data_IF_330362038567
#
_entry.id   IF_330362038567
#
_cell.length_a   1.000
_cell.length_b   1.000
_cell.length_c   1.000
_cell.angle_alpha   90.00
_cell.angle_beta   90.00
_cell.angle_gamma   90.00
#
_symmetry.space_group_name_H-M   'P 1'
#
loop_
_entity.id
_entity.type
_entity.pdbx_description
1 polymer ?
#
# COMPACT_ATOMS: atom_id res chain seq x y z
N UNK A 1 4.93 3.96 10.32
CA UNK A 1 4.79 2.84 9.50
C UNK A 1 6.17 2.60 9.02
N UNK A 2 6.76 1.76 9.46
CA UNK A 2 8.17 1.19 9.68
C UNK A 2 7.93 0.27 7.15
N UNK A 3 9.16 0.44 7.21
CA UNK A 3 9.01 0.18 5.45
C UNK A 3 8.51 -1.32 5.23
N UNK A 4 8.97 -2.20 6.69
CA UNK A 4 8.21 -3.48 6.39
C UNK A 4 7.13 -3.73 6.80
N UNK A 5 6.37 -2.99 7.44
CA UNK A 5 4.64 -2.82 7.76
C UNK A 5 4.08 -2.23 6.79
N UNK A 6 4.53 -1.40 5.80
CA UNK A 6 4.32 -0.85 4.25
C UNK A 6 4.05 -2.08 3.25
N UNK A 7 5.23 -2.71 3.59
CA UNK A 7 5.42 -3.88 2.73
C UNK A 7 4.50 -5.13 2.66
N UNK A 8 4.45 -5.44 4.01
CA UNK A 8 2.95 -6.15 4.81
C UNK A 8 1.69 -5.79 4.28
N UNK A 9 1.43 -4.85 4.60
CA UNK A 9 -0.20 -4.41 3.89
C UNK A 9 -0.35 -4.46 2.77
N UNK A 10 0.97 -4.16 1.54
CA UNK A 10 0.82 -4.20 -0.16
C UNK A 10 0.71 -5.50 -0.15
N UNK A 11 1.24 -6.69 0.34
CA UNK A 11 1.22 -7.88 0.04
C UNK A 11 -0.28 -8.54 0.55
N UNK A 12 -0.37 -8.15 1.72
CA UNK A 12 -2.09 -8.63 2.32
C UNK A 12 -2.79 -8.05 1.18
N UNK A 13 -2.66 -6.86 0.76
CA UNK A 13 -3.88 -6.49 -0.15
C UNK A 13 -3.61 -7.20 -1.40
N UNK A 14 -2.92 -8.07 -1.89
CA UNK A 14 -2.58 -8.81 -3.13
C UNK A 14 -1.77 -8.15 -4.05
N UNK A 15 -1.26 -6.48 -4.00
CA UNK A 15 -0.81 -6.00 -4.64
C UNK A 15 0.48 -5.86 -5.53
N UNK A 16 1.17 -6.15 -6.53
CA UNK A 16 2.51 -5.37 -6.76
C UNK A 16 2.94 -3.92 -6.63
N UNK A 17 4.04 -3.59 -6.64
CA UNK A 17 4.59 -2.42 -6.16
C UNK A 17 4.16 -1.57 -7.57
N UNK A 18 3.77 -1.79 -8.55
CA UNK A 18 3.08 -0.96 -9.32
C UNK A 18 2.00 -0.42 -9.41
N UNK A 19 0.98 -1.91 -9.13
CA UNK A 19 -0.49 -1.76 -8.78
C UNK A 19 -0.69 -0.86 -7.38
N UNK A 20 0.15 -0.90 -6.41
CA UNK A 20 0.37 -0.16 -5.39
C UNK A 20 0.29 1.50 -6.00
N UNK A 21 1.49 1.57 -6.38
CA UNK A 21 1.78 3.15 -6.68
C UNK A 21 0.61 3.72 -7.70
N UNK A 22 -0.23 2.53 -8.25
CA UNK A 22 -1.30 3.41 -9.36
C UNK A 22 -2.63 3.62 -8.08
N UNK A 23 -2.30 2.84 -7.48
CA UNK A 23 -3.65 2.91 -6.52
C UNK A 23 -3.26 4.28 -5.73
N UNK A 24 -2.31 4.45 -5.74
CA UNK A 24 -1.90 5.45 -4.23
C UNK A 24 -1.98 6.81 -4.82
N UNK A 25 -1.74 6.64 -6.43
CA UNK A 25 -1.66 7.91 -7.54
C UNK A 25 0.04 8.60 -7.39
N UNK A 26 0.88 7.48 -7.59
CA UNK A 26 2.38 8.07 -7.17
C UNK A 26 2.63 7.54 -8.62
N UNK A 27 4.58 8.28 -9.26
CA UNK A 27 5.21 7.97 -10.08
C UNK A 27 5.61 6.30 -10.73
N UNK A 28 5.93 5.23 -10.05
CA UNK A 28 6.09 4.27 -10.40
C UNK A 28 5.92 3.32 -9.36
N UNK A 29 6.24 1.71 -9.53
CA UNK A 29 6.47 0.85 -8.16
C UNK A 29 8.09 1.09 -8.16
N UNK A 30 9.12 1.66 -8.62
CA UNK A 30 9.81 1.86 -8.15
C UNK A 30 10.31 2.95 -6.33
N UNK A 31 9.05 3.72 -6.95
CA UNK A 31 9.38 4.65 -6.07
C UNK A 31 8.68 3.98 -5.08
N UNK A 32 7.17 2.89 -4.70
CA UNK A 32 7.23 2.20 -3.50
C UNK A 32 8.51 1.39 -3.14
N UNK A 33 8.76 0.54 -3.61
CA UNK A 33 10.61 0.00 -3.59
C UNK A 33 11.33 0.58 -2.80
N UNK A 34 11.68 1.81 -2.97
CA UNK A 34 12.38 2.83 -1.98
C UNK A 34 11.90 2.83 -0.79
N UNK A 35 10.56 3.01 -0.62
CA UNK A 35 9.86 3.13 0.57
C UNK A 35 10.65 2.02 1.35
N UNK A 36 9.68 1.16 0.51
CA UNK A 36 10.06 -0.61 1.39
C UNK A 36 11.91 -0.84 1.63
N UNK A 37 12.11 -0.89 1.17
CA UNK A 37 13.62 -0.29 1.31
C UNK A 37 14.08 0.18 2.62
N UNK A 38 12.99 1.75 2.83
CA UNK A 38 13.54 2.35 3.61
C UNK A 38 14.85 3.52 3.33
N UNK A 39 15.17 3.08 1.93
CA UNK A 39 15.82 4.12 0.99
C UNK A 39 15.42 5.88 1.24
N UNK A 40 13.92 5.96 1.38
CA UNK A 40 13.29 7.08 1.44
C UNK A 40 12.28 6.68 2.42
N UNK A 41 12.10 8.28 2.98
CA UNK A 41 11.17 8.19 4.02
C UNK A 41 9.41 8.03 3.32
N UNK A 42 8.59 7.44 4.23
CA UNK A 42 7.09 7.52 3.37
C UNK A 42 6.46 8.52 4.16
N UNK A 43 5.82 9.54 3.51
CA UNK A 43 5.06 10.75 3.98
C UNK A 43 3.64 9.89 4.84
N UNK A 44 3.55 10.75 5.58
CA UNK A 44 2.15 10.78 6.64
C UNK A 44 0.90 10.05 5.73
N UNK A 45 0.97 11.66 4.59
CA UNK A 45 -0.43 11.30 3.74
C UNK A 45 0.01 9.95 2.80
N UNK A 46 0.78 9.06 2.55
CA UNK A 46 0.78 7.89 2.08
C UNK A 46 0.48 6.92 2.72
N UNK A 47 0.72 7.13 3.76
CA UNK A 47 0.91 6.34 5.08
C UNK A 47 -0.73 6.05 5.48
N UNK A 48 -2.01 7.22 5.77
CA UNK A 48 -2.64 7.38 5.55
C UNK A 48 -3.67 6.70 4.52
N UNK A 49 -3.30 6.89 3.11
CA UNK A 49 -3.99 6.19 1.97
C UNK A 49 -3.78 4.96 2.09
N UNK A 50 -2.66 4.31 2.19
CA UNK A 50 -2.54 2.85 2.16
C UNK A 50 -3.58 2.09 3.34
N UNK A 51 -3.50 2.80 4.36
CA UNK A 51 -4.49 2.35 5.65
C UNK A 51 -5.86 2.75 5.25
N UNK A 52 -6.70 3.55 4.65
CA UNK A 52 -8.21 3.45 3.79
C UNK A 52 -8.36 2.64 2.93
N UNK A 53 -7.34 2.65 1.90
CA UNK A 53 -7.39 1.74 1.04
C UNK A 53 -7.36 0.19 1.70
N UNK A 54 -6.72 -0.06 3.06
CA UNK A 54 -6.67 -1.36 3.55
C UNK A 54 -8.26 -1.82 4.70
N UNK A 55 -8.62 -0.38 5.12
CA UNK A 55 -9.85 -0.58 5.73
C UNK A 55 -10.89 -1.27 4.59
N UNK A 56 -11.14 -0.48 3.72
CA UNK A 56 -11.89 -0.29 2.66
C UNK A 56 -11.72 -1.60 2.33
N UNK A 57 -11.00 -2.65 2.10
CA UNK A 57 -10.75 -4.08 1.62
C UNK A 57 -11.51 -5.25 2.83
N UNK A 58 -11.14 -4.64 4.15
CA UNK A 58 -11.62 -5.65 5.04
C UNK A 58 -13.25 -5.80 5.08
N UNK A 59 -13.85 -4.71 4.77
CA UNK A 59 -15.33 -4.19 4.80
C UNK A 59 -15.79 -4.56 2.91
N UNK A 60 -15.27 -5.40 2.42
CA UNK A 60 -15.34 -6.43 1.38
C UNK A 60 -15.97 -7.73 1.74
N UNK A 61 -16.67 -7.77 2.40
CA UNK A 61 -17.07 -9.43 2.72
C UNK A 61 -17.68 -9.95 1.30
N UNK A 62 -17.56 -11.05 1.32
CA UNK A 62 -18.44 -11.81 0.04
C UNK A 62 -19.38 -11.86 -0.11
N UNK A 63 -20.47 -11.40 -1.27
CA UNK A 63 -21.66 -11.71 -1.13
C UNK A 63 -21.92 -13.20 -1.22
N UNK A 64 -22.17 -13.66 -0.13
CA UNK A 64 -22.27 -14.94 0.16
C UNK A 64 -24.09 -15.49 -1.07
N UNK A 65 -23.05 -15.86 -2.07
CA UNK A 65 -24.53 -16.28 -2.90
C UNK A 65 -25.42 -17.76 -2.18
#
# INVERSE_FOLDING_TARGET
MTPKEFREMRVQLGLSQDQLAKKLGVSSGRTVRRWELGERKISETTVLLLQAVWEKSIFREPISE
#
